data_IF_288103233186
#
_entry.id   IF_288103233186
#
_cell.length_a   1.000
_cell.length_b   1.000
_cell.length_c   1.000
_cell.angle_alpha   90.00
_cell.angle_beta   90.00
_cell.angle_gamma   90.00
#
_symmetry.space_group_name_H-M   'P 1'
#
loop_
_entity.id
_entity.type
_entity.pdbx_description
1 polymer ?
#
# COMPACT_ATOMS: atom_id res chain seq x y z
N UNK A 1 10.02 32.35 19.60
CA UNK A 1 11.23 31.29 20.67
C UNK A 1 11.34 30.39 19.69
N UNK A 2 12.53 30.78 18.54
CA UNK A 2 13.09 29.67 17.85
C UNK A 2 13.86 28.09 18.54
N UNK A 3 13.45 27.47 18.06
CA UNK A 3 14.36 25.83 18.65
C UNK A 3 15.16 25.23 17.52
N UNK A 4 16.29 25.61 16.73
CA UNK A 4 16.95 24.63 15.97
C UNK A 4 17.63 23.17 16.60
N UNK A 5 17.22 22.10 16.01
CA UNK A 5 17.91 21.25 16.71
C UNK A 5 18.88 21.12 15.11
N UNK A 6 20.45 21.99 14.97
CA UNK A 6 21.40 20.81 14.29
C UNK A 6 21.96 19.66 14.83
N UNK A 7 21.84 18.56 14.13
CA UNK A 7 22.99 17.38 13.83
C UNK A 7 24.64 17.51 13.36
N UNK A 8 25.37 17.65 14.78
CA UNK A 8 26.74 17.77 14.32
C UNK A 8 27.33 16.26 13.72
N UNK A 9 27.58 16.12 12.69
CA UNK A 9 28.21 14.71 12.15
C UNK A 9 29.96 15.65 12.40
N UNK A 10 30.92 14.91 13.31
CA UNK A 10 31.74 15.14 13.63
C UNK A 10 33.08 14.25 13.18
N UNK A 11 33.35 15.09 11.61
CA UNK A 11 34.64 13.83 11.02
C UNK A 11 35.89 14.69 11.66
N UNK A 12 36.54 13.55 12.40
CA UNK A 12 37.78 13.45 13.19
C UNK A 12 38.74 13.13 12.00
N UNK A 13 39.41 14.29 12.12
CA UNK A 13 40.83 14.00 11.47
C UNK A 13 41.88 13.56 12.13
N UNK A 14 42.42 12.85 12.31
CA UNK A 14 44.07 12.60 12.58
C UNK A 14 45.06 11.83 11.31
N UNK A 15 45.84 12.93 11.30
CA UNK A 15 47.12 12.91 10.56
C UNK A 15 47.95 11.95 11.57
N UNK A 16 48.77 10.92 10.37
CA UNK A 16 50.20 10.42 10.52
C UNK A 16 51.35 10.92 11.51
N UNK A 17 51.69 9.91 12.66
CA UNK A 17 53.00 9.78 12.75
C UNK A 17 53.22 8.49 12.68
N UNK A 18 54.60 7.86 12.43
CA UNK A 18 54.86 6.54 12.59
C UNK A 18 55.71 6.51 13.74
N UNK A 19 55.90 5.17 14.26
CA UNK A 19 57.05 4.70 15.04
C UNK A 19 56.39 2.82 15.39
N UNK A 20 57.27 2.17 15.11
CA UNK A 20 57.67 0.77 15.87
C UNK A 20 56.62 0.10 16.70
N UNK A 21 55.96 -1.09 16.37
CA UNK A 21 55.92 -2.46 17.56
C UNK A 21 55.46 -3.53 16.77
N UNK A 22 55.45 -4.48 16.85
CA UNK A 22 55.16 -5.84 16.65
C UNK A 22 54.24 -6.36 18.22
N UNK A 23 53.53 -7.43 18.10
CA UNK A 23 51.73 -7.66 17.44
C UNK A 23 51.10 -8.32 18.29
N UNK A 24 50.07 -8.19 18.33
CA UNK A 24 48.92 -9.31 18.69
C UNK A 24 47.37 -8.81 18.42
N UNK A 25 47.05 -10.17 17.50
CA UNK A 25 45.80 -10.79 17.38
C UNK A 25 44.53 -10.17 16.78
N UNK A 26 43.95 -10.86 15.79
CA UNK A 26 42.65 -10.77 15.38
C UNK A 26 42.49 -9.62 14.33
N UNK A 27 42.47 -9.45 12.84
CA UNK A 27 42.53 -8.37 11.84
C UNK A 27 40.66 -8.99 11.83
N UNK A 28 39.61 -8.66 12.41
CA UNK A 28 38.75 -8.47 11.45
C UNK A 28 38.68 -8.15 10.35
N UNK A 29 38.65 -8.82 9.25
CA UNK A 29 39.00 -8.73 7.63
C UNK A 29 37.40 -7.10 7.58
N UNK A 30 37.96 -5.97 7.41
CA UNK A 30 37.13 -4.91 6.63
C UNK A 30 37.15 -5.52 5.00
N UNK A 31 35.68 -5.83 4.58
CA UNK A 31 35.56 -6.08 3.27
C UNK A 31 34.98 -4.52 2.87
N UNK A 32 36.06 -3.71 2.10
CA UNK A 32 35.47 -2.51 1.62
C UNK A 32 34.74 -2.78 0.64
N UNK A 33 33.77 -2.60 0.27
CA UNK A 33 32.81 -2.70 -0.56
C UNK A 33 32.77 -0.99 -1.81
N UNK A 34 33.24 -0.94 -2.94
CA UNK A 34 33.30 0.30 -3.25
C UNK A 34 32.64 0.16 -4.55
N UNK A 35 30.73 0.84 -4.24
CA UNK A 35 30.23 0.84 -5.10
C UNK A 35 30.58 2.18 -6.52
N UNK A 36 30.95 1.86 -7.87
CA UNK A 36 31.33 2.64 -8.67
C UNK A 36 30.38 2.75 -9.88
N UNK A 37 29.88 4.36 -10.12
CA UNK A 37 28.80 4.48 -11.18
C UNK A 37 30.08 4.69 -12.64
N UNK A 38 29.56 4.22 -14.20
CA UNK A 38 30.30 4.40 -15.00
C UNK A 38 29.29 4.63 -16.17
N UNK A 39 29.73 5.93 -17.04
CA UNK A 39 28.61 6.55 -17.68
C UNK A 39 28.31 5.76 -19.24
N UNK A 40 29.65 4.68 -19.55
CA UNK A 40 29.28 4.58 -20.57
C UNK A 40 28.85 2.74 -20.68
N UNK A 41 27.87 2.76 -22.06
CA UNK A 41 26.54 1.50 -21.89
C UNK A 41 28.19 0.44 -22.69
N UNK A 42 27.81 -1.01 -21.43
CA UNK A 42 28.71 -1.60 -21.66
C UNK A 42 27.77 -3.42 -22.03
N UNK A 43 27.82 -4.07 -23.18
CA UNK A 43 26.90 -5.01 -23.28
C UNK A 43 27.25 -6.15 -22.99
N UNK A 44 26.80 -7.02 -21.66
CA UNK A 44 27.00 -8.29 -21.63
C UNK A 44 26.19 -9.41 -22.17
N UNK A 45 27.04 -10.26 -22.26
CA UNK A 45 26.21 -11.41 -23.09
C UNK A 45 25.63 -11.96 -21.77
N UNK A 46 24.31 -12.57 -21.56
CA UNK A 46 23.35 -13.16 -20.69
C UNK A 46 22.65 -12.03 -19.45
N UNK A 47 22.77 -10.33 -19.68
CA UNK A 47 22.08 -9.57 -19.12
C UNK A 47 21.54 -8.97 -19.77
N UNK A 48 19.86 -8.93 -18.95
CA UNK A 48 18.72 -7.66 -19.15
C UNK A 48 18.88 -6.99 -18.58
N UNK A 49 19.46 -5.99 -18.46
CA UNK A 49 19.92 -4.30 -17.75
C UNK A 49 20.36 -3.35 -18.52
N UNK A 50 19.42 -2.18 -19.23
CA UNK A 50 20.43 -1.11 -19.97
C UNK A 50 19.45 0.17 -19.35
N UNK A 51 19.43 0.27 -18.37
CA UNK A 51 19.20 1.37 -17.55
C UNK A 51 19.03 1.61 -15.86
N UNK A 52 19.65 2.75 -16.29
CA UNK A 52 20.24 3.53 -14.62
C UNK A 52 19.11 3.32 -13.44
N UNK A 53 18.02 2.80 -14.08
CA UNK A 53 16.83 2.90 -12.83
C UNK A 53 16.91 1.51 -12.76
N UNK A 54 17.08 0.42 -13.13
CA UNK A 54 17.14 -1.34 -13.18
C UNK A 54 18.18 -1.45 -12.15
N UNK A 55 19.07 -0.47 -12.25
CA UNK A 55 21.08 -0.85 -11.21
C UNK A 55 20.33 -0.36 -10.10
N UNK A 56 19.86 0.68 -10.12
CA UNK A 56 19.63 1.45 -8.60
C UNK A 56 18.37 0.85 -8.38
N UNK A 57 17.44 0.28 -8.63
CA UNK A 57 16.43 -0.85 -8.00
C UNK A 57 17.52 -2.51 -7.47
N UNK A 58 17.91 -2.28 -7.94
CA UNK A 58 19.08 -3.46 -7.72
C UNK A 58 19.69 -3.10 -6.68
N UNK A 59 20.31 -2.08 -6.62
CA UNK A 59 21.36 -1.75 -5.15
C UNK A 59 20.57 -1.57 -4.51
N UNK A 60 19.35 -0.96 -4.49
CA UNK A 60 18.37 -0.86 -3.40
C UNK A 60 17.74 -1.90 -2.79
N UNK A 61 17.58 -2.46 -3.35
CA UNK A 61 16.99 -4.51 -3.21
C UNK A 61 18.31 -5.22 -2.73
N UNK A 62 19.52 -4.85 -3.08
CA UNK A 62 21.02 -5.34 -2.53
C UNK A 62 20.96 -4.70 -1.13
N UNK A 63 20.85 -3.86 -0.99
CA UNK A 63 21.42 -2.70 0.18
C UNK A 63 20.40 -3.26 1.40
N UNK A 64 19.08 -3.36 1.46
CA UNK A 64 18.25 -3.65 2.20
C UNK A 64 17.92 -5.04 3.01
N UNK A 65 18.92 -6.39 2.02
CA UNK A 65 19.43 -7.66 2.11
C UNK A 65 20.59 -7.80 2.86
N UNK A 66 21.60 -6.59 2.89
CA UNK A 66 22.77 -7.12 3.86
C UNK A 66 22.44 -6.36 4.84
N UNK A 67 21.42 -5.93 5.46
CA UNK A 67 20.85 -5.35 6.81
C UNK A 67 20.09 -7.00 7.31
N UNK A 68 20.01 -7.82 6.48
CA UNK A 68 19.45 -9.18 7.16
C UNK A 68 20.32 -10.69 7.69
N UNK A 69 21.89 -9.92 7.40
CA UNK A 69 22.98 -11.30 7.70
C UNK A 69 23.84 -10.83 8.40
N UNK A 70 23.60 -10.21 9.68
CA UNK A 70 24.50 -11.05 10.38
C UNK A 70 23.74 -12.19 11.08
N UNK A 71 24.76 -13.15 10.93
CA UNK A 71 24.12 -14.47 11.32
C UNK A 71 26.10 -15.15 11.19
N UNK A 72 26.78 -15.52 12.28
CA UNK A 72 27.98 -16.48 11.98
C UNK A 72 28.13 -17.81 11.21
N UNK A 73 27.54 -17.80 10.18
CA UNK A 73 27.50 -19.09 9.78
C UNK A 73 27.55 -19.54 8.54
N UNK A 74 29.25 -19.80 7.89
CA UNK A 74 29.48 -20.24 6.69
C UNK A 74 28.90 -20.58 5.86
N UNK A 75 27.68 -20.38 4.73
CA UNK A 75 27.44 -20.52 3.30
C UNK A 75 27.32 -19.53 2.27
N UNK A 76 28.22 -18.68 2.61
CA UNK A 76 27.42 -17.15 1.17
C UNK A 76 27.85 -18.38 0.13
N UNK A 77 26.50 -18.63 -0.81
CA UNK A 77 26.09 -18.20 -1.96
C UNK A 77 24.94 -18.79 -2.88
N UNK A 78 23.52 -19.60 -1.74
CA UNK A 78 22.87 -19.33 -2.25
C UNK A 78 21.36 -18.44 -1.71
N UNK A 79 21.20 -17.74 -2.46
CA UNK A 79 19.49 -16.58 -2.59
C UNK A 79 18.66 -17.56 -3.34
N UNK A 80 17.30 -17.49 -2.22
CA UNK A 80 16.26 -17.84 -2.85
C UNK A 80 15.53 -16.97 -3.98
N UNK A 81 15.19 -17.48 -5.21
CA UNK A 81 14.22 -16.63 -6.37
C UNK A 81 12.82 -16.36 -5.77
N UNK A 82 12.65 -14.90 -6.47
CA UNK A 82 10.83 -14.71 -6.16
C UNK A 82 11.04 -14.45 -8.15
N UNK A 83 9.91 -15.20 -8.45
CA UNK A 83 9.15 -14.87 -9.71
C UNK A 83 9.74 -14.07 -11.20
N UNK A 84 10.40 -15.24 -11.87
CA UNK A 84 10.09 -14.38 -13.16
C UNK A 84 11.45 -15.22 -14.32
N UNK A 85 12.38 -15.85 -13.73
CA UNK A 85 13.80 -16.46 -14.60
C UNK A 85 13.49 -18.13 -14.29
N UNK A 86 13.07 -18.37 -15.32
CA UNK A 86 13.80 -20.24 -15.17
C UNK A 86 15.01 -20.13 -15.74
N UNK A 87 15.98 -20.99 -14.54
CA UNK A 87 17.24 -21.44 -14.65
C UNK A 87 18.54 -20.46 -14.63
N UNK A 88 18.98 -20.75 -13.31
CA UNK A 88 20.69 -20.43 -13.06
C UNK A 88 20.64 -19.54 -11.46
N UNK A 89 21.04 -20.40 -10.94
CA UNK A 89 21.84 -19.92 -9.46
C UNK A 89 22.82 -18.26 -9.95
N UNK A 90 21.88 -17.26 -9.62
CA UNK A 90 22.98 -16.01 -9.95
C UNK A 90 24.51 -16.25 -9.81
N UNK A 91 25.31 -16.11 -10.19
CA UNK A 91 26.59 -16.55 -9.69
C UNK A 91 26.85 -14.57 -9.47
N UNK A 92 27.30 -14.14 -8.58
CA UNK A 92 27.05 -12.51 -8.57
C UNK A 92 28.86 -12.66 -8.84
N UNK A 93 29.08 -11.89 -10.25
CA UNK A 93 30.27 -11.62 -10.72
C UNK A 93 30.80 -10.70 -10.19
N UNK A 94 31.35 -10.48 -9.10
CA UNK A 94 31.80 -9.07 -8.32
C UNK A 94 33.12 -9.49 -9.32
N UNK A 95 33.53 -8.40 -10.12
CA UNK A 95 34.86 -7.78 -11.03
C UNK A 95 35.52 -7.22 -10.63
N UNK A 96 36.75 -7.66 -10.15
CA UNK A 96 37.53 -6.93 -9.41
C UNK A 96 38.13 -5.79 -9.85
N UNK A 97 38.23 -4.86 -9.68
CA UNK A 97 38.71 -3.62 -10.05
C UNK A 97 39.97 -3.93 -10.79
N UNK A 98 39.76 -3.93 -11.88
CA UNK A 98 41.03 -3.64 -12.81
C UNK A 98 41.83 -2.67 -12.60
N UNK A 99 43.60 -3.14 -11.81
CA UNK A 99 44.16 -1.30 -11.52
C UNK A 99 44.85 -1.73 -13.11
N UNK A 100 44.47 -1.25 -13.95
CA UNK A 100 45.28 -1.03 -15.08
C UNK A 100 46.35 0.29 -15.14
N UNK A 101 47.54 0.15 -15.23
CA UNK A 101 48.76 1.52 -14.64
C UNK A 101 48.29 2.11 -13.36
N UNK A 102 48.19 1.82 -12.64
CA UNK A 102 48.25 2.62 -11.40
C UNK A 102 47.78 4.21 -10.84
N UNK A 103 46.50 4.01 -12.22
CA UNK A 103 45.56 4.97 -11.47
C UNK A 103 44.10 4.33 -11.14
N UNK A 104 43.62 4.74 -10.30
CA UNK A 104 42.58 4.51 -9.88
C UNK A 104 41.62 4.85 -11.23
N UNK A 105 40.83 4.66 -11.85
CA UNK A 105 39.72 5.09 -12.76
C UNK A 105 38.94 5.77 -11.95
N UNK A 106 38.56 7.49 -12.30
CA UNK A 106 38.02 7.76 -10.95
C UNK A 106 36.62 7.68 -10.75
N UNK A 107 36.54 6.86 -9.74
CA UNK A 107 35.41 6.62 -9.33
C UNK A 107 34.71 7.61 -8.20
N UNK A 108 33.83 8.27 -8.87
CA UNK A 108 33.58 9.88 -8.21
C UNK A 108 33.03 9.45 -6.68
N UNK A 109 33.14 9.87 -5.55
CA UNK A 109 31.98 9.72 -4.13
C UNK A 109 30.96 9.78 -4.70
N UNK A 110 29.91 9.47 -4.33
CA UNK A 110 28.51 9.35 -4.04
C UNK A 110 28.42 10.82 -3.68
N UNK A 111 27.99 11.68 -4.19
CA UNK A 111 27.35 13.22 -3.47
C UNK A 111 26.03 12.99 -2.87
N UNK A 112 25.55 14.03 -2.15
CA UNK A 112 24.50 14.29 -1.19
C UNK A 112 23.35 14.55 -2.61
N UNK A 113 23.58 14.80 -3.56
CA UNK A 113 22.64 15.11 -4.92
C UNK A 113 22.06 13.23 -5.47
N UNK A 114 23.68 12.14 -5.22
CA UNK A 114 22.96 10.96 -5.68
C UNK A 114 22.51 10.25 -4.51
N UNK A 115 22.32 11.10 -3.26
CA UNK A 115 21.59 10.69 -2.43
C UNK A 115 20.21 11.14 -2.21
N UNK A 116 19.89 12.20 -3.13
CA UNK A 116 18.61 12.64 -3.28
C UNK A 116 17.48 12.19 -3.96
N UNK A 117 16.02 12.11 -3.00
CA UNK A 117 14.98 10.98 -3.78
C UNK A 117 15.38 11.14 -5.34
N UNK A 118 15.38 9.85 -5.87
CA UNK A 118 15.72 10.15 -7.36
C UNK A 118 14.39 11.37 -8.22
N UNK A 119 15.40 11.89 -8.94
CA UNK A 119 15.10 12.85 -9.75
C UNK A 119 13.54 11.94 -10.04
N UNK A 120 12.38 12.78 -10.32
CA UNK A 120 10.80 12.79 -10.75
C UNK A 120 10.95 11.70 -11.68
N UNK A 121 10.35 10.33 -11.67
CA UNK A 121 10.66 9.13 -12.49
C UNK A 121 9.00 9.60 -13.21
N UNK A 122 9.33 10.29 -14.53
CA UNK A 122 8.43 10.33 -15.89
C UNK A 122 7.68 11.51 -15.58
N UNK A 123 6.57 11.49 -16.79
CA UNK A 123 5.62 13.09 -16.34
C UNK A 123 4.76 12.29 -15.39
N UNK A 124 4.08 10.95 -15.33
CA UNK A 124 2.98 10.84 -14.68
C UNK A 124 3.43 10.51 -13.86
N UNK A 125 2.12 10.63 -12.79
CA UNK A 125 2.27 10.43 -11.27
C UNK A 125 1.86 8.81 -11.09
N UNK A 126 3.22 8.16 -9.92
CA UNK A 126 3.02 6.51 -9.83
C UNK A 126 2.08 6.53 -8.98
N UNK A 127 1.10 5.79 -9.00
CA UNK A 127 0.25 5.07 -8.25
C UNK A 127 -0.16 3.49 -7.44
N UNK A 128 0.33 3.38 -6.27
CA UNK A 128 0.43 1.90 -6.01
C UNK A 128 -0.96 1.36 -5.85
N UNK A 129 -1.73 0.71 -5.98
CA UNK A 129 -2.71 -0.20 -5.34
C UNK A 129 -2.83 -2.03 -5.49
N UNK A 130 -3.39 -2.30 -4.63
CA UNK A 130 -3.52 -3.65 -4.32
C UNK A 130 -4.62 -4.44 -5.14
N UNK A 131 -3.72 -5.09 -5.80
CA UNK A 131 -4.33 -6.57 -7.21
C UNK A 131 -3.42 -6.61 -8.69
N UNK A 132 -4.22 -6.98 -9.21
CA UNK A 132 -3.93 -6.92 -10.94
C UNK A 132 -4.53 -6.34 -11.62
N UNK A 133 -3.33 -5.62 -13.11
CA UNK A 133 -4.46 -4.67 -13.54
C UNK A 133 -5.66 -5.57 -14.10
N UNK A 134 -7.07 -4.65 -14.00
CA UNK A 134 -8.62 -4.58 -14.11
C UNK A 134 -9.08 -4.77 -12.86
N UNK A 135 -8.46 -4.73 -11.81
CA UNK A 135 -8.69 -4.45 -10.67
C UNK A 135 -9.59 -3.24 -10.09
N UNK A 136 -10.66 -3.47 -9.47
CA UNK A 136 -11.62 -2.17 -8.80
C UNK A 136 -10.46 -1.19 -8.27
N UNK A 137 -9.48 -1.50 -7.86
CA UNK A 137 -8.70 -0.75 -7.24
C UNK A 137 -7.53 0.23 -8.31
N UNK A 138 -7.61 -0.59 -9.54
CA UNK A 138 -7.10 0.01 -10.60
C UNK A 138 -7.72 1.12 -11.12
N UNK A 139 -9.04 1.06 -10.74
CA UNK A 139 -10.09 1.67 -11.41
C UNK A 139 -10.19 3.08 -10.37
N UNK A 140 -10.06 2.92 -9.61
CA UNK A 140 -10.29 3.53 -8.06
C UNK A 140 -8.70 4.91 -8.37
N UNK A 141 -7.83 4.22 -8.38
CA UNK A 141 -6.16 5.19 -8.78
C UNK A 141 -6.51 5.72 -10.46
N UNK A 142 -6.73 5.26 -11.27
CA UNK A 142 -7.00 5.78 -12.39
C UNK A 142 -8.10 7.10 -12.37
N UNK A 143 -9.42 6.62 -11.39
CA UNK A 143 -10.26 7.72 -10.90
C UNK A 143 -10.25 8.95 -10.24
N UNK A 144 -9.00 8.71 -9.52
CA UNK A 144 -8.40 9.24 -8.25
C UNK A 144 -7.41 10.52 -8.93
N UNK A 145 -6.19 9.81 -9.84
CA UNK A 145 -5.62 10.55 -10.18
C UNK A 145 -5.46 9.92 -12.15
N UNK A 146 -5.80 10.85 -13.17
CA UNK A 146 -6.41 10.81 -14.32
C UNK A 146 -4.78 10.94 -14.54
N UNK A 147 -4.12 10.20 -16.08
CA UNK A 147 -3.69 10.13 -16.62
C UNK A 147 -2.43 9.41 -15.59
N UNK A 148 -2.18 8.54 -14.41
CA UNK A 148 -1.62 7.91 -13.74
C UNK A 148 -0.62 6.92 -14.32
N UNK A 149 0.63 6.60 -14.00
CA UNK A 149 0.85 4.99 -14.16
C UNK A 149 0.06 4.31 -12.43
N UNK A 150 -0.19 3.08 -12.66
CA UNK A 150 -0.98 2.77 -12.14
C UNK A 150 0.07 1.35 -11.64
N UNK A 151 0.86 0.97 -10.60
CA UNK A 151 1.52 -0.12 -10.06
C UNK A 151 0.83 -0.86 -9.40
N UNK A 152 0.61 -2.13 -9.79
CA UNK A 152 -0.20 -3.49 -8.99
C UNK A 152 1.16 -3.97 -8.20
N UNK A 153 0.49 -4.28 -6.82
CA UNK A 153 0.72 -4.94 -5.86
C UNK A 153 0.39 -6.22 -5.12
N UNK A 154 0.97 -7.08 -4.69
CA UNK A 154 0.05 -8.20 -4.49
C UNK A 154 -0.23 -8.17 -3.52
N UNK A 155 -0.31 -7.40 -2.19
CA UNK A 155 -0.76 -7.36 -1.01
C UNK A 155 -0.68 -5.84 -0.43
N UNK A 156 -1.44 -5.20 0.23
CA UNK A 156 -1.75 -4.25 1.16
C UNK A 156 -0.22 -3.47 1.35
N UNK A 157 0.55 -3.99 2.61
CA UNK A 157 1.55 -3.92 2.88
C UNK A 157 2.39 -3.70 1.93
N UNK A 158 2.24 -3.99 1.14
CA UNK A 158 3.21 -3.73 -0.28
C UNK A 158 3.11 -1.98 -0.52
N UNK A 159 2.10 -1.87 -1.07
CA UNK A 159 1.45 -0.76 -1.88
C UNK A 159 2.07 0.51 -0.32
N UNK A 160 1.98 0.37 0.82
CA UNK A 160 2.08 0.72 1.73
C UNK A 160 3.76 1.12 1.48
N UNK A 161 4.34 0.31 1.52
CA UNK A 161 5.82 0.29 1.17
C UNK A 161 6.21 0.68 0.47
N UNK A 162 5.71 0.59 -1.01
CA UNK A 162 6.05 1.32 -2.48
C UNK A 162 5.87 2.68 -2.08
N UNK A 163 5.10 3.85 -1.37
CA UNK A 163 5.21 5.05 -0.95
C UNK A 163 6.12 5.56 -0.38
N UNK A 164 6.26 4.92 1.30
CA UNK A 164 7.11 4.79 1.85
C UNK A 164 8.58 4.76 1.47
N UNK A 165 8.98 3.78 0.57
CA UNK A 165 10.03 3.45 -0.13
C UNK A 165 10.69 4.08 -1.65
N UNK A 166 9.31 5.54 -1.89
CA UNK A 166 9.77 6.58 -3.42
C UNK A 166 9.54 5.66 -4.31
N UNK A 167 8.73 4.10 -4.17
CA UNK A 167 9.04 3.59 -5.36
C UNK A 167 7.42 3.95 -6.07
N UNK A 168 6.07 4.54 -5.22
CA UNK A 168 5.16 4.74 -5.47
C UNK A 168 5.28 6.66 -5.03
N UNK A 169 4.61 7.31 -5.69
CA UNK A 169 3.94 8.86 -5.44
C UNK A 169 3.04 8.89 -4.43
N UNK A 170 1.91 8.11 -4.75
CA UNK A 170 0.51 7.88 -3.77
C UNK A 170 0.35 6.44 -4.13
N UNK A 171 -0.45 5.84 -3.09
CA UNK A 171 -1.10 4.71 -2.92
C UNK A 171 -2.84 4.73 -2.78
N UNK A 172 -3.43 4.35 -3.43
CA UNK A 172 -4.91 4.10 -3.62
C UNK A 172 -5.61 3.41 -3.31
N UNK A 173 -6.06 2.91 -1.70
CA UNK A 173 -6.21 1.94 -1.11
C UNK A 173 -7.80 1.83 -0.58
N UNK A 174 -8.63 0.47 -0.71
CA UNK A 174 -10.27 -0.03 -0.16
C UNK A 174 -10.20 0.10 0.87
N UNK A 175 -10.83 0.77 2.03
CA UNK A 175 -11.45 0.71 3.60
C UNK A 175 -12.32 0.57 3.74
N UNK A 176 -13.69 0.38 2.75
CA UNK A 176 -14.74 0.12 2.96
C UNK A 176 -15.91 -0.31 1.71
N UNK A 177 -16.51 -1.31 1.81
CA UNK A 177 -17.55 -1.22 1.19
C UNK A 177 -18.55 -1.61 1.92
N UNK A 178 -19.67 -1.22 0.93
CA UNK A 178 -21.05 -1.38 1.60
C UNK A 178 -22.11 -2.55 2.00
N UNK A 179 -21.57 -3.93 1.23
CA UNK A 179 -21.88 -4.98 1.49
C UNK A 179 -21.15 -5.85 2.72
N UNK A 180 -19.72 -6.11 2.12
CA UNK A 180 -18.83 -6.42 2.90
C UNK A 180 -18.06 -5.73 4.37
N UNK A 181 -18.65 -4.41 4.55
CA UNK A 181 -17.82 -3.38 5.53
C UNK A 181 -17.08 -2.81 5.62
N UNK A 182 -15.92 -2.54 7.13
CA UNK A 182 -14.84 -2.08 7.02
C UNK A 182 -13.77 -2.70 6.30
N UNK A 183 -12.48 -2.50 5.66
CA UNK A 183 -11.49 -3.41 5.53
C UNK A 183 -10.44 -2.95 6.56
N UNK A 184 -10.78 -3.88 7.75
CA UNK A 184 -9.96 -3.77 8.81
C UNK A 184 -8.35 -3.72 8.49
N UNK A 185 -7.62 -4.85 7.65
CA UNK A 185 -6.14 -4.27 7.85
C UNK A 185 -5.28 -3.34 7.24
N UNK A 186 -6.32 -2.46 6.12
CA UNK A 186 -6.25 -1.10 6.05
C UNK A 186 -5.83 -0.14 6.84
N UNK A 187 -6.80 0.10 7.56
CA UNK A 187 -7.06 0.86 9.27
C UNK A 187 -5.55 0.15 10.07
N UNK A 188 -5.27 -1.09 9.75
CA UNK A 188 -4.26 -1.21 10.92
C UNK A 188 -2.95 -0.68 10.60
N UNK A 189 -2.77 -0.77 8.88
CA UNK A 189 -1.72 -0.30 7.93
C UNK A 189 -1.55 1.26 8.09
N UNK A 190 -2.65 1.43 8.39
CA UNK A 190 -2.50 3.23 8.46
C UNK A 190 -1.58 3.88 9.64
N UNK A 191 -2.24 2.98 10.67
CA UNK A 191 -1.42 3.30 11.76
C UNK A 191 -0.37 2.90 11.88
N UNK A 192 0.20 1.69 11.61
CA UNK A 192 1.95 1.39 11.63
C UNK A 192 2.64 2.15 10.69
N UNK A 193 1.84 2.96 9.48
CA UNK A 193 2.71 3.80 8.38
C UNK A 193 2.79 4.44 8.40
N UNK A 194 3.70 6.07 8.17
CA UNK A 194 3.23 7.08 8.79
C UNK A 194 2.86 8.03 7.08
N UNK A 195 2.24 7.16 6.46
CA UNK A 195 1.32 7.83 5.53
C UNK A 195 -0.25 9.17 6.23
N UNK A 196 -0.23 9.85 5.38
CA UNK A 196 -1.58 10.38 5.53
C UNK A 196 -2.55 10.47 3.98
N UNK A 197 -3.89 10.59 4.62
CA UNK A 197 -5.07 10.34 4.01
C UNK A 197 -5.50 11.65 3.33
N UNK A 198 -4.83 11.83 2.02
CA UNK A 198 -4.96 12.90 0.74
C UNK A 198 -6.25 13.22 0.09
N UNK A 199 -7.15 12.23 0.35
CA UNK A 199 -8.12 12.42 -0.51
C UNK A 199 -8.83 10.90 -0.69
N UNK A 200 -10.52 10.48 -1.09
CA UNK A 200 -11.07 9.82 -1.06
C UNK A 200 -11.72 9.40 -2.33
N UNK A 201 -12.16 8.17 -3.04
CA UNK A 201 -12.63 7.90 -3.61
C UNK A 201 -13.90 6.83 -3.96
N UNK A 202 -14.74 7.55 -3.96
CA UNK A 202 -16.05 6.09 -4.28
C UNK A 202 -16.48 5.41 -5.41
N UNK A 203 -16.20 4.22 -5.38
CA UNK A 203 -16.30 3.08 -6.97
C UNK A 203 -17.65 2.53 -6.88
N UNK A 204 -18.50 2.27 -7.56
CA UNK A 204 -19.60 1.17 -7.84
C UNK A 204 -18.85 0.19 -8.44
N UNK A 205 -19.19 -1.16 -7.64
CA UNK A 205 -18.94 -2.06 -8.36
C UNK A 205 -20.01 -2.81 -9.06
N UNK A 206 -19.31 -3.03 -10.18
CA UNK A 206 -20.55 -3.37 -11.37
C UNK A 206 -19.51 -5.09 -11.68
N UNK A 207 -20.50 -6.04 -11.72
CA UNK A 207 -19.60 -7.31 -12.12
C UNK A 207 -20.39 -7.69 -13.26
N UNK A 208 -19.38 -8.90 -13.89
CA UNK A 208 -20.18 -8.66 -15.73
C UNK A 208 -19.43 -10.75 -15.26
N UNK A 209 -20.15 -11.37 -16.38
CA UNK A 209 -19.57 -12.61 -16.05
C UNK A 209 -18.65 -12.66 -17.82
N UNK A 210 -17.87 -13.12 -17.18
CA UNK A 210 -16.96 -12.99 -18.68
C UNK A 210 -16.66 -14.67 -18.87
N UNK A 211 -16.18 -14.80 -19.93
CA UNK A 211 -15.64 -15.88 -20.90
C UNK A 211 -14.72 -15.71 -22.06
N UNK A 212 -14.21 -16.76 -22.69
CA UNK A 212 -13.34 -16.54 -24.15
C UNK A 212 -14.27 -16.15 -24.79
N UNK A 213 -13.93 -15.21 -26.09
CA UNK A 213 -14.69 -15.20 -27.15
C UNK A 213 -15.33 -16.67 -27.61
N UNK A 214 -16.48 -16.45 -28.15
CA UNK A 214 -17.20 -17.88 -28.22
C UNK A 214 -18.10 -18.43 -27.26
N UNK A 215 -17.38 -18.78 -26.53
CA UNK A 215 -18.75 -19.36 -25.62
C UNK A 215 -19.64 -19.31 -25.15
N UNK A 216 -20.75 -20.05 -24.64
CA UNK A 216 -22.10 -19.83 -24.50
C UNK A 216 -22.08 -19.44 -23.00
N UNK A 217 -23.34 -18.92 -22.67
CA UNK A 217 -23.65 -19.40 -21.37
C UNK A 217 -24.27 -20.55 -20.94
N UNK A 218 -24.77 -21.30 -21.57
CA UNK A 218 -24.78 -23.02 -21.74
C UNK A 218 -24.39 -23.61 -21.53
N UNK A 219 -22.55 -23.63 -21.83
CA UNK A 219 -21.29 -24.17 -21.94
C UNK A 219 -20.75 -24.23 -20.65
N UNK A 220 -21.03 -23.32 -19.76
CA UNK A 220 -19.99 -22.80 -18.80
C UNK A 220 -20.57 -24.01 -17.97
N UNK A 221 -19.65 -24.69 -17.21
CA UNK A 221 -19.23 -25.86 -16.39
C UNK A 221 -19.48 -25.28 -15.07
N UNK A 222 -18.16 -23.85 -14.80
CA UNK A 222 -17.89 -23.51 -13.70
C UNK A 222 -17.72 -22.09 -13.39
N UNK A 223 -18.14 -21.04 -12.78
CA UNK A 223 -17.47 -19.65 -12.41
C UNK A 223 -16.63 -19.49 -11.34
N UNK A 224 -15.40 -18.85 -11.55
CA UNK A 224 -14.56 -18.54 -10.42
C UNK A 224 -14.71 -16.90 -10.27
N UNK A 225 -14.01 -16.60 -9.05
CA UNK A 225 -14.41 -15.25 -8.68
C UNK A 225 -13.70 -15.33 -7.16
N UNK A 226 -13.26 -14.08 -6.80
CA UNK A 226 -13.45 -13.52 -5.12
C UNK A 226 -14.60 -14.41 -4.43
N UNK A 227 -14.71 -14.53 -3.11
CA UNK A 227 -15.74 -15.44 -2.63
C UNK A 227 -16.63 -14.47 -2.18
N UNK A 228 -16.64 -13.41 -2.30
CA UNK A 228 -17.59 -11.61 -1.93
C UNK A 228 -18.23 -11.39 -3.11
N UNK A 229 -17.27 -11.57 -4.44
CA UNK A 229 -18.06 -11.21 -5.48
C UNK A 229 -19.03 -12.70 -5.70
N UNK A 230 -18.55 -13.45 -5.70
CA UNK A 230 -19.54 -14.77 -5.95
C UNK A 230 -20.40 -14.41 -4.85
N UNK A 231 -20.67 -14.72 -3.80
CA UNK A 231 -21.55 -14.45 -2.65
C UNK A 231 -22.61 -12.81 -3.08
N UNK A 232 -22.38 -11.89 -4.06
CA UNK A 232 -22.94 -10.77 -4.17
C UNK A 232 -23.48 -10.72 -5.62
N UNK A 233 -23.64 -11.98 -6.07
CA UNK A 233 -24.06 -11.94 -7.94
C UNK A 233 -24.90 -13.65 -7.56
N UNK A 234 -25.26 -13.96 -6.12
CA UNK A 234 -25.78 -15.53 -6.35
C UNK A 234 -27.30 -15.45 -7.04
N UNK A 235 -27.91 -14.96 -6.51
CA UNK A 235 -29.40 -15.46 -7.48
C UNK A 235 -29.16 -15.05 -9.45
N UNK A 236 -28.34 -13.89 -9.63
CA UNK A 236 -27.82 -13.91 -10.77
C UNK A 236 -27.25 -15.10 -11.17
N UNK A 237 -26.58 -15.78 -10.39
CA UNK A 237 -25.62 -16.98 -11.27
C UNK A 237 -26.64 -17.88 -11.50
N UNK A 238 -27.94 -17.88 -10.25
CA UNK A 238 -28.70 -19.44 -10.33
C UNK A 238 -29.94 -19.34 -11.51
N UNK A 239 -29.98 -18.01 -11.87
CA UNK A 239 -31.06 -17.91 -13.62
C UNK A 239 -29.88 -17.75 -14.56
N UNK A 240 -28.95 -17.58 -14.44
CA UNK A 240 -27.93 -17.56 -15.70
C UNK A 240 -26.97 -18.99 -16.01
N UNK A 241 -26.44 -19.58 -14.74
CA UNK A 241 -25.27 -20.33 -15.30
C UNK A 241 -26.35 -21.38 -13.69
N UNK A 242 -27.17 -22.26 -14.20
CA UNK A 242 -27.92 -23.20 -12.56
C UNK A 242 -27.15 -24.34 -12.66
N UNK A 243 -26.29 -24.78 -13.56
CA UNK A 243 -26.10 -25.89 -13.57
C UNK A 243 -24.04 -26.01 -13.64
N UNK A 244 -23.69 -23.95 -13.17
CA UNK A 244 -22.16 -24.22 -13.27
C UNK A 244 -21.81 -24.57 -11.55
N UNK A 245 -20.54 -25.25 -11.33
CA UNK A 245 -20.20 -24.92 -10.02
C UNK A 245 -19.43 -23.84 -9.74
N UNK A 246 -19.49 -22.81 -8.88
CA UNK A 246 -18.71 -21.72 -8.07
C UNK A 246 -17.72 -22.16 -7.46
N UNK A 247 -16.71 -21.48 -7.88
CA UNK A 247 -15.21 -22.21 -7.01
C UNK A 247 -14.73 -20.28 -6.57
N UNK A 248 -14.34 -20.39 -5.55
CA UNK A 248 -13.37 -19.23 -4.61
C UNK A 248 -12.22 -18.98 -5.52
N UNK A 249 -11.41 -17.82 -5.94
CA UNK A 249 -10.30 -17.59 -6.33
C UNK A 249 -10.21 -16.35 -5.28
N UNK A 250 -8.74 -15.86 -5.35
CA UNK A 250 -8.27 -14.81 -4.78
C UNK A 250 -8.20 -13.56 -4.91
N UNK A 251 -9.09 -13.33 -6.23
CA UNK A 251 -8.79 -11.84 -7.09
C UNK A 251 -9.98 -11.84 -8.04
N UNK A 252 -10.84 -11.19 -8.21
CA UNK A 252 -11.95 -10.96 -9.36
C UNK A 252 -10.49 -10.80 -10.69
N UNK A 253 -10.29 -10.07 -11.00
CA UNK A 253 -9.33 -9.45 -12.08
C UNK A 253 -8.22 -10.46 -12.73
N UNK A 254 -7.46 -11.10 -11.71
CA UNK A 254 -6.85 -12.29 -11.47
C UNK A 254 -7.80 -13.84 -11.66
N UNK A 255 -8.85 -14.16 -11.55
CA UNK A 255 -9.45 -14.76 -12.28
C UNK A 255 -10.08 -14.43 -13.51
N UNK A 256 -9.75 -13.31 -14.29
CA UNK A 256 -10.32 -13.58 -15.63
C UNK A 256 -9.21 -13.55 -16.36
N UNK A 257 -7.68 -13.30 -16.01
CA UNK A 257 -6.48 -13.16 -16.05
C UNK A 257 -6.22 -14.91 -16.32
N UNK A 258 -6.40 -15.37 -15.35
CA UNK A 258 -6.80 -16.88 -15.40
C UNK A 258 -6.91 -17.88 -16.48
N UNK A 259 -8.50 -17.28 -16.84
CA UNK A 259 -9.05 -17.67 -17.85
C UNK A 259 -8.43 -17.36 -19.40
N UNK A 260 -8.16 -16.57 -19.65
CA UNK A 260 -7.49 -15.95 -20.35
C UNK A 260 -6.05 -16.85 -20.89
N UNK A 261 -5.50 -16.80 -19.89
CA UNK A 261 -4.28 -17.19 -19.68
C UNK A 261 -3.74 -18.76 -20.07
N UNK A 262 -4.96 -19.34 -19.77
CA UNK A 262 -5.27 -21.03 -19.77
C UNK A 262 -5.86 -21.23 -20.58
N UNK A 263 -6.85 -20.65 -21.66
CA UNK A 263 -7.68 -20.72 -22.67
C UNK A 263 -8.73 -21.73 -21.98
N UNK A 264 -9.40 -21.23 -20.85
CA UNK A 264 -10.45 -22.68 -19.93
C UNK A 264 -11.64 -21.91 -21.01
N UNK A 265 -12.42 -22.61 -21.87
CA UNK A 265 -13.47 -22.98 -22.26
C UNK A 265 -14.84 -23.24 -22.11
N UNK A 266 -14.69 -23.82 -20.91
CA UNK A 266 -15.96 -23.98 -20.05
C UNK A 266 -15.90 -23.38 -18.77
N UNK A 267 -15.32 -22.26 -18.32
CA UNK A 267 -14.98 -21.50 -17.49
C UNK A 267 -15.33 -20.21 -17.77
N UNK A 268 -16.14 -19.25 -16.76
CA UNK A 268 -16.29 -17.97 -16.66
C UNK A 268 -15.99 -17.41 -15.05
N UNK A 269 -15.78 -16.08 -15.40
CA UNK A 269 -14.87 -15.82 -14.49
C UNK A 269 -16.22 -13.97 -13.79
N UNK A 270 -16.20 -13.93 -12.64
CA UNK A 270 -16.98 -12.75 -12.16
C UNK A 270 -15.64 -11.95 -12.12
N UNK A 271 -15.78 -10.39 -13.18
CA UNK A 271 -14.56 -9.15 -12.99
C UNK A 271 -15.47 -8.23 -13.32
N UNK A 272 -14.44 -6.98 -13.48
CA UNK A 272 -15.31 -5.71 -13.99
C UNK A 272 -14.79 -5.88 -15.78
N UNK A 273 -15.94 -5.00 -16.31
CA UNK A 273 -15.39 -4.50 -17.53
C UNK A 273 -14.25 -4.65 -18.21
N UNK A 274 -13.75 -3.80 -17.21
CA UNK A 274 -12.09 -3.13 -17.52
C UNK A 274 -11.82 -4.61 -17.50
N UNK A 275 -11.36 -5.40 -16.64
CA UNK A 275 -10.88 -6.99 -17.44
C UNK A 275 -11.22 -7.75 -17.98
N UNK A 276 -12.30 -7.20 -18.82
CA UNK A 276 -12.74 -8.02 -20.22
C UNK A 276 -12.05 -7.51 -21.56
N UNK A 277 -11.92 -6.17 -21.21
CA UNK A 277 -11.46 -5.28 -22.64
C UNK A 277 -9.81 -5.95 -22.13
N UNK A 278 -8.79 -5.85 -21.03
CA UNK A 278 -7.66 -6.21 -20.77
C UNK A 278 -7.11 -7.55 -21.28
N UNK A 279 -8.01 -8.43 -20.82
CA UNK A 279 -7.93 -9.56 -21.10
C UNK A 279 -8.30 -10.43 -22.14
N UNK A 280 -9.35 -9.60 -23.13
CA UNK A 280 -9.54 -10.31 -24.52
C UNK A 280 -10.87 -11.17 -24.01
N UNK A 281 -11.97 -11.03 -22.99
CA UNK A 281 -12.96 -11.85 -22.79
C UNK A 281 -14.16 -11.26 -23.67
N UNK A 282 -15.13 -12.00 -23.56
CA UNK A 282 -16.31 -11.61 -24.13
C UNK A 282 -17.25 -11.38 -22.88
N UNK A 283 -17.87 -10.32 -22.52
CA UNK A 283 -19.34 -10.37 -21.56
C UNK A 283 -20.35 -10.77 -22.01
N UNK A 284 -20.45 -11.87 -21.41
CA UNK A 284 -21.78 -13.18 -21.13
C UNK A 284 -23.11 -12.33 -20.71
N UNK A 285 -23.15 -11.68 -19.72
CA UNK A 285 -23.95 -10.82 -19.19
C UNK A 285 -23.37 -9.45 -18.21
N UNK A 286 -23.98 -8.74 -18.52
CA UNK A 286 -23.47 -7.36 -17.34
C UNK A 286 -24.46 -7.14 -16.67
N UNK A 287 -23.57 -6.34 -15.57
CA UNK A 287 -24.13 -5.80 -14.16
C UNK A 287 -24.99 -6.89 -13.20
N UNK A 288 -24.38 -7.74 -12.74
CA UNK A 288 -25.03 -9.24 -12.57
C UNK A 288 -25.52 -9.13 -11.04
N UNK A 289 -24.64 -8.01 -10.25
CA UNK A 289 -24.95 -8.09 -9.26
C UNK A 289 -26.29 -7.67 -8.62
N UNK A 290 -26.57 -8.89 -7.18
CA UNK A 290 -27.99 -8.59 -6.69
C UNK A 290 -28.38 -7.54 -6.01
N UNK A 291 -27.73 -6.52 -5.72
CA UNK A 291 -27.58 -5.18 -5.33
C UNK A 291 -26.82 -4.37 -6.24
N UNK A 292 -27.51 -3.23 -6.27
CA UNK A 292 -27.56 -1.91 -7.90
C UNK A 292 -26.92 -1.09 -6.56
N UNK A 293 -26.58 -1.05 -5.38
CA UNK A 293 -26.32 0.24 -4.30
C UNK A 293 -24.67 -0.34 -3.94
N UNK A 294 -24.06 -1.55 -4.62
CA UNK A 294 -22.39 -1.68 -4.03
C UNK A 294 -21.31 -0.89 -4.30
N UNK A 295 -21.12 -0.31 -3.07
CA UNK A 295 -19.81 0.93 -3.41
C UNK A 295 -18.85 0.66 -2.86
N UNK A 296 -17.62 0.66 -3.15
CA UNK A 296 -16.10 0.40 -2.34
C UNK A 296 -15.78 2.21 -2.22
N UNK A 297 -15.70 2.44 -0.52
CA UNK A 297 -14.77 3.70 -0.80
C UNK A 297 -13.16 3.19 -0.45
N UNK A 298 -12.63 4.03 -1.22
CA UNK A 298 -11.04 4.11 -1.21
C UNK A 298 -10.36 5.34 -0.76
N UNK A 299 -8.88 4.81 0.26
CA UNK A 299 -8.46 6.21 0.21
C UNK A 299 -6.89 6.36 -0.73
N UNK A 300 -7.17 7.81 -0.95
CA UNK A 300 -5.93 7.85 -1.52
C UNK A 300 -4.79 8.54 -0.84
N UNK A 301 -3.87 7.94 -0.69
CA UNK A 301 -2.89 7.91 0.72
C UNK A 301 -1.11 8.63 -0.46
N UNK A 302 -0.80 9.72 0.76
CA UNK A 302 0.59 10.32 0.40
C UNK A 302 1.84 10.56 1.53
N UNK A 303 2.84 10.26 1.43
CA UNK A 303 3.81 10.81 2.61
C UNK A 303 3.77 11.90 3.23
N UNK A 304 3.13 12.44 2.59
CA UNK A 304 3.20 14.51 3.19
C UNK A 304 1.08 14.59 3.27
N UNK A 305 0.76 15.39 3.94
CA UNK A 305 -0.46 15.78 4.43
C UNK A 305 -0.64 17.13 3.45
N UNK A 306 -1.85 16.65 3.13
CA UNK A 306 -2.08 17.88 2.20
C UNK A 306 -2.86 19.44 3.33
N UNK A 307 -2.17 20.45 3.05
CA UNK A 307 -2.73 21.54 3.55
C UNK A 307 -3.87 21.81 3.50
N UNK A 308 -4.81 21.82 5.07
CA UNK A 308 -6.46 21.95 4.96
C UNK A 308 -7.10 23.19 4.35
N UNK A 309 -8.12 23.08 3.72
CA UNK A 309 -8.73 24.49 3.17
C UNK A 309 -10.22 24.43 3.79
N UNK A 310 -10.93 25.84 3.01
CA UNK A 310 -12.05 25.77 3.44
C UNK A 310 -12.97 26.13 2.38
N UNK A 311 -12.51 25.64 1.45
CA UNK A 311 -12.78 25.88 -0.08
C UNK A 311 -13.81 24.81 -1.13
N UNK A 312 -13.61 23.44 -0.01
CA UNK A 312 -15.26 22.89 -0.62
C UNK A 312 -15.46 21.79 0.61
N UNK A 313 -16.18 20.84 1.00
CA UNK A 313 -16.55 19.96 1.61
C UNK A 313 -15.33 19.11 2.21
N UNK A 314 -14.83 19.19 3.14
CA UNK A 314 -13.77 18.75 3.78
C UNK A 314 -13.74 17.07 4.86
N UNK A 315 -13.47 16.23 4.90
CA UNK A 315 -13.46 15.59 6.05
C UNK A 315 -12.58 15.52 6.78
N UNK A 316 -12.54 15.12 8.00
CA UNK A 316 -11.16 14.50 8.76
C UNK A 316 -11.21 13.32 9.52
N UNK A 317 -10.15 12.12 9.12
CA UNK A 317 -10.45 11.23 9.72
C UNK A 317 -9.25 11.03 11.29
N UNK A 318 -9.66 10.49 12.23
CA UNK A 318 -8.67 10.63 13.53
C UNK A 318 -8.92 8.90 13.79
N UNK A 319 -7.50 8.59 14.38
CA UNK A 319 -7.78 7.37 15.06
C UNK A 319 -7.15 7.91 16.70
N UNK A 320 -8.06 7.47 17.99
CA UNK A 320 -8.11 7.57 19.01
C UNK A 320 -8.18 6.58 20.38
N UNK A 321 -7.08 6.12 21.21
CA UNK A 321 -7.23 5.24 22.31
C UNK A 321 -7.80 5.60 23.50
N UNK A 322 -8.57 4.75 24.45
CA UNK A 322 -9.03 5.29 25.68
C UNK A 322 -7.67 5.85 26.49
N UNK A 323 -7.66 6.73 27.53
CA UNK A 323 -7.18 6.40 28.21
C UNK A 323 -7.08 5.23 29.28
N UNK A 324 -6.18 4.93 30.10
CA UNK A 324 -5.55 3.41 30.88
C UNK A 324 -6.98 4.12 32.30
N UNK A 325 -7.88 2.37 32.96
CA UNK A 325 -8.58 3.15 33.76
C UNK A 325 -9.89 3.83 33.21
N UNK A 326 -10.69 4.36 32.07
CA UNK A 326 -11.49 4.96 32.00
C UNK A 326 -12.67 4.23 30.83
N UNK A 327 -11.84 2.47 30.20
CA UNK A 327 -12.35 2.00 29.15
C UNK A 327 -12.82 2.78 28.10
N UNK A 328 -14.13 1.92 27.82
CA UNK A 328 -15.32 2.23 26.15
C UNK A 328 -15.92 3.56 26.54
N UNK A 329 -16.19 4.02 27.69
CA UNK A 329 -16.81 5.21 28.44
C UNK A 329 -16.46 6.53 27.56
N UNK A 330 -15.27 6.41 27.20
CA UNK A 330 -14.41 7.50 27.00
C UNK A 330 -15.14 8.22 25.39
N UNK A 331 -15.82 6.83 24.76
CA UNK A 331 -16.53 7.15 23.81
C UNK A 331 -17.78 7.86 23.10
N UNK A 332 -18.13 8.28 24.68
CA UNK A 332 -19.48 9.07 24.75
C UNK A 332 -18.73 10.48 25.04
N UNK A 333 -17.98 10.28 25.29
CA UNK A 333 -17.29 11.92 25.60
C UNK A 333 -16.49 12.56 24.71
N UNK A 334 -16.23 11.64 23.41
CA UNK A 334 -15.25 12.10 21.93
C UNK A 334 -16.26 12.29 21.03
N UNK A 335 -17.57 11.58 20.95
CA UNK A 335 -18.99 12.28 20.42
C UNK A 335 -19.40 13.50 20.80
N UNK A 336 -19.19 13.86 22.50
CA UNK A 336 -19.90 15.19 22.57
C UNK A 336 -19.11 16.34 22.56
N UNK A 337 -18.18 16.06 22.10
CA UNK A 337 -16.82 17.05 21.49
C UNK A 337 -17.81 17.54 20.52
N UNK A 338 -17.65 16.57 19.52
CA UNK A 338 -18.32 17.33 18.05
C UNK A 338 -19.84 17.10 18.03
N UNK A 339 -20.41 16.96 18.31
CA UNK A 339 -21.78 17.34 18.24
C UNK A 339 -22.36 18.58 19.18
N UNK A 340 -21.49 18.80 19.91
CA UNK A 340 -21.99 20.41 20.78
C UNK A 340 -21.21 21.33 19.49
N UNK A 341 -20.44 20.70 18.90
CA UNK A 341 -19.71 21.87 17.73
C UNK A 341 -20.80 22.02 16.38
N UNK A 342 -22.26 20.93 16.34
CA UNK A 342 -22.07 20.60 14.93
C UNK A 342 -22.20 20.15 14.25
N UNK A 343 -20.58 19.32 14.88
CA UNK A 343 -19.75 18.27 13.25
C UNK A 343 -19.93 17.22 13.10
N UNK A 344 -20.77 16.33 11.81
CA UNK A 344 -21.46 15.05 11.74
C UNK A 344 -20.18 14.43 11.73
N UNK A 345 -20.68 13.40 12.25
CA UNK A 345 -19.77 12.07 11.85
C UNK A 345 -20.16 11.12 10.82
N UNK A 346 -18.77 10.49 10.06
CA UNK A 346 -19.47 10.33 9.32
C UNK A 346 -18.55 8.30 8.95
N UNK A 347 -18.02 7.89 10.18
CA UNK A 347 -17.58 6.91 10.17
C UNK A 347 -17.57 6.59 12.23
N UNK A 348 -17.98 5.69 12.83
CA UNK A 348 -16.74 5.56 13.74
C UNK A 348 -16.90 3.19 13.48
N UNK A 349 -15.83 3.12 13.94
CA UNK A 349 -15.19 2.25 13.83
C UNK A 349 -14.44 1.64 15.37
N UNK A 350 -14.27 0.12 15.58
CA UNK A 350 -14.01 0.35 16.92
C UNK A 350 -13.32 -1.26 16.62
N UNK A 351 -11.56 -1.65 17.31
CA UNK A 351 -10.55 -2.16 16.54
C UNK A 351 -9.97 -2.67 18.43
N UNK A 352 -9.85 -3.61 18.26
CA UNK A 352 -8.96 -4.37 19.55
C UNK A 352 -8.04 -3.63 18.96
N UNK A 353 -6.66 -3.13 20.13
CA UNK A 353 -5.50 -2.71 20.14
C UNK A 353 -4.78 -4.24 19.86
N UNK A 354 -4.20 -4.16 18.68
CA UNK A 354 -3.39 -5.56 18.45
C UNK A 354 -2.35 -6.21 19.28
N UNK A 355 -1.53 -5.09 19.89
CA UNK A 355 -0.20 -4.71 20.48
C UNK A 355 -0.55 -4.76 22.03
N UNK A 356 -1.62 -4.75 22.65
CA UNK A 356 -1.79 -4.52 23.90
C UNK A 356 -3.44 -4.85 24.10
N UNK A 357 -3.88 -5.99 23.64
CA UNK A 357 -5.32 -6.42 23.24
C UNK A 357 -6.01 -6.99 24.80
N UNK A 358 -5.07 -6.80 25.43
CA UNK A 358 -5.85 -7.17 27.29
C UNK A 358 -5.36 -6.24 28.20
N UNK A 359 -6.37 -5.38 29.09
CA UNK A 359 -6.07 -4.54 30.10
C UNK A 359 -6.83 -5.60 31.02
N UNK A 360 -5.78 -5.55 32.17
CA UNK A 360 -6.34 -6.26 33.92
C UNK A 360 -7.15 -5.40 34.36
N UNK A 361 -8.08 -5.39 34.84
CA UNK A 361 -9.34 -4.54 35.91
C UNK A 361 -9.44 -5.45 36.90
N UNK A 362 -8.54 -4.77 38.10
CA UNK A 362 -8.43 -5.24 39.65
C UNK A 362 -8.10 -4.14 40.50
N UNK A 363 -8.84 -3.90 41.51
CA UNK A 363 -8.06 -3.12 42.63
C UNK A 363 -7.44 -3.83 43.55
N UNK A 364 -6.05 -4.11 43.69
CA UNK A 364 -5.28 -4.48 44.80
C UNK A 364 -4.80 -6.03 44.38
N UNK A 365 -3.55 -6.57 43.98
CA UNK A 365 -3.13 -7.69 44.35
C UNK A 365 -3.80 -9.38 43.98
N UNK A 366 -4.72 -9.05 43.28
CA UNK A 366 -5.23 -10.23 42.51
C UNK A 366 -6.31 -9.65 41.41
N UNK A 367 -5.83 -8.85 40.02
CA UNK A 367 -6.63 -8.83 39.14
C UNK A 367 -7.32 -9.82 38.42
N UNK A 368 -9.02 -9.39 38.56
CA UNK A 368 -9.72 -10.40 38.27
C UNK A 368 -10.33 -10.79 36.60
N UNK A 369 -10.49 -9.60 35.92
CA UNK A 369 -11.04 -9.04 34.60
C UNK A 369 -9.93 -8.82 33.88
N UNK A 370 -10.63 -9.56 32.62
CA UNK A 370 -9.74 -8.52 31.25
C UNK A 370 -10.11 -8.66 30.10
N UNK A 371 -10.05 -6.94 30.21
CA UNK A 371 -10.94 -6.46 28.98
C UNK A 371 -10.09 -5.68 27.97
N UNK A 372 -10.79 -5.87 26.64
CA UNK A 372 -9.78 -5.58 25.71
C UNK A 372 -9.69 -3.80 25.55
N UNK A 373 -8.48 -3.67 25.09
CA UNK A 373 -8.15 -2.35 25.01
C UNK A 373 -8.83 -1.90 23.36
N UNK A 374 -9.17 -0.64 23.49
CA UNK A 374 -9.71 -0.50 21.70
C UNK A 374 -9.48 0.70 21.07
N UNK A 375 -9.03 0.67 19.72
CA UNK A 375 -8.68 2.06 19.11
C UNK A 375 -10.14 1.96 18.54
N UNK A 376 -10.50 3.41 18.10
CA UNK A 376 -11.67 4.00 17.52
C UNK A 376 -11.39 5.06 16.40
N UNK A 377 -11.63 4.39 15.34
CA UNK A 377 -11.37 5.06 14.24
C UNK A 377 -13.08 6.20 13.82
N UNK A 378 -12.34 7.45 13.43
CA UNK A 378 -13.68 8.13 13.33
C UNK A 378 -13.04 9.66 12.54
N UNK A 379 -14.50 9.23 10.96
CA UNK A 379 -14.50 10.54 10.10
C UNK A 379 -15.45 11.10 10.52
N UNK A 380 -15.27 12.48 10.50
CA UNK A 380 -16.37 13.71 10.79
C UNK A 380 -15.71 14.87 9.16
N UNK A 381 -17.04 15.54 9.30
CA UNK A 381 -17.61 16.57 8.12
C UNK A 381 -17.08 18.16 9.01
N UNK A 382 -15.61 17.90 8.60
CA UNK A 382 -14.64 19.33 9.04
C UNK A 382 -13.42 19.24 8.69
N UNK A 383 -12.98 20.37 7.80
CA UNK A 383 -11.55 20.57 7.52
C UNK A 383 -10.69 21.20 9.10
N UNK A 384 -9.75 20.46 8.81
CA UNK A 384 -8.73 21.14 10.37
C UNK A 384 -8.21 22.60 10.17
N UNK A 385 -8.40 23.21 8.90
CA UNK A 385 -8.44 24.80 9.11
C UNK A 385 -9.75 25.45 10.01
N UNK A 386 -10.53 24.77 10.22
CA UNK A 386 -11.73 25.15 10.97
C UNK A 386 -11.82 25.27 12.41
N UNK A 387 -11.90 26.65 12.92
CA UNK A 387 -11.66 26.33 14.85
C UNK A 387 -12.45 25.78 15.44
N UNK A 388 -14.03 25.08 15.03
CA UNK A 388 -14.38 24.25 15.20
C UNK A 388 -13.92 23.04 15.41
N UNK A 389 -13.56 22.53 14.47
CA UNK A 389 -12.48 21.55 14.30
C UNK A 389 -11.64 21.35 15.34
N UNK A 390 -10.86 22.57 15.49
CA UNK A 390 -9.48 22.43 16.39
C UNK A 390 -9.56 22.23 17.64
N UNK A 391 -11.08 23.28 17.88
CA UNK A 391 -11.76 23.15 19.51
C UNK A 391 -12.21 21.54 20.21
N UNK A 392 -12.69 21.64 18.89
CA UNK A 392 -13.08 19.65 18.93
C UNK A 392 -12.17 18.57 19.57
N UNK A 393 -10.98 18.62 18.99
CA UNK A 393 -9.47 18.02 18.52
C UNK A 393 -9.25 18.03 19.66
N UNK A 394 -8.79 19.24 19.96
CA UNK A 394 -8.00 19.53 21.40
C UNK A 394 -9.20 18.96 22.84
N UNK A 395 -10.34 19.20 22.86
CA UNK A 395 -11.21 18.45 23.50
C UNK A 395 -11.04 17.20 23.91
N UNK A 396 -11.44 16.50 22.67
CA UNK A 396 -10.75 15.11 22.63
C UNK A 396 -9.20 14.42 22.96
N UNK A 397 -8.16 15.35 22.68
CA UNK A 397 -7.21 14.96 23.77
C UNK A 397 -6.89 14.86 25.00
N UNK A 398 -7.48 15.88 26.07
CA UNK A 398 -8.28 15.88 27.05
C UNK A 398 -8.28 14.32 27.91
N UNK A 399 -9.18 13.35 26.69
CA UNK A 399 -9.60 12.37 27.33
C UNK A 399 -8.87 11.08 26.77
N UNK A 400 -8.13 11.43 25.79
CA UNK A 400 -7.30 10.34 25.29
C UNK A 400 -5.73 9.90 25.50
N UNK A 401 -5.52 8.49 25.43
CA UNK A 401 -4.00 8.57 25.76
C UNK A 401 -3.08 8.25 24.84
N UNK A 402 -4.09 8.38 23.34
CA UNK A 402 -3.21 8.42 21.76
C UNK A 402 -4.76 9.24 20.90
N UNK A 403 -4.10 9.81 20.45
CA UNK A 403 -4.91 10.85 19.07
C UNK A 403 -3.85 10.76 17.98
N UNK A 404 -4.01 10.41 16.96
CA UNK A 404 -3.93 10.89 15.94
C UNK A 404 -4.62 11.33 14.81
N UNK A 405 -3.76 12.30 14.18
CA UNK A 405 -4.97 12.55 12.48
C UNK A 405 -4.18 11.92 11.90
N UNK A 406 -5.04 11.04 10.89
CA UNK A 406 -4.78 10.29 10.01
C UNK A 406 -4.84 11.20 8.38
N UNK A 407 -5.63 12.26 8.21
CA UNK A 407 -5.82 13.41 7.19
C UNK A 407 -6.77 14.09 7.59
N UNK A 408 -6.98 15.33 6.75
CA UNK A 408 -7.50 16.23 6.85
C UNK A 408 -7.37 16.56 5.35
N UNK A 409 -8.90 16.11 4.33
CA UNK A 409 -8.49 16.10 2.99
C UNK A 409 -10.41 16.26 2.42
N UNK A 410 -10.53 16.64 1.34
CA UNK A 410 -11.59 16.52 0.00
C UNK A 410 -12.53 15.94 0.46
N UNK A 411 -13.83 15.48 0.16
CA UNK A 411 -14.31 14.79 0.17
C UNK A 411 -14.82 14.46 -1.26
N UNK A 412 -15.10 12.90 -1.51
CA UNK A 412 -15.72 12.93 -2.90
C UNK A 412 -16.64 13.72 -3.28
N UNK A 413 -17.25 14.31 -3.68
CA UNK A 413 -18.49 15.10 -4.02
C UNK A 413 -19.03 14.76 -5.67
N UNK A 414 -17.77 13.18 -5.91
CA UNK A 414 -18.78 12.98 -7.62
C UNK A 414 -20.49 11.96 -7.37
N UNK A 415 -21.30 13.20 -8.27
CA UNK A 415 -22.54 12.48 -8.38
C UNK A 415 -22.42 11.09 -8.92
N UNK A 416 -23.32 9.89 -8.14
CA UNK A 416 -23.76 9.36 -8.36
C UNK A 416 -24.36 9.01 -9.85
N UNK A 417 -23.60 8.67 -10.86
CA UNK A 417 -23.98 8.18 -12.22
C UNK A 417 -24.03 6.92 -12.44
N UNK A 418 -24.86 6.50 -12.41
CA UNK A 418 -25.39 5.04 -12.65
C UNK A 418 -25.36 5.29 -14.52
N UNK A 419 -23.92 4.87 -14.73
CA UNK A 419 -23.41 5.29 -16.47
C UNK A 419 -23.87 6.19 -17.34
N UNK A 420 -23.49 6.32 -18.62
CA UNK A 420 -23.61 7.43 -19.47
C UNK A 420 -24.84 6.59 -20.28
N UNK A 421 -25.98 6.40 -20.47
CA UNK A 421 -26.89 6.59 -21.95
C UNK A 421 -26.55 7.57 -22.36
N UNK A 422 -25.94 6.58 -24.02
CA UNK A 422 -25.50 7.26 -24.84
C UNK A 422 -26.27 8.09 -25.77
N UNK A 423 -26.22 9.35 -25.17
CA UNK A 423 -26.84 10.35 -26.62
C UNK A 423 -26.01 10.54 -27.53
N UNK A 424 -26.11 10.19 -28.89
CA UNK A 424 -25.17 10.31 -29.62
C UNK A 424 -26.30 9.60 -30.77
#
# INVERSE_FOLDING_TARGET
MQAATSCDLKFRSTNLTASTARPTNGMSKRVNVLCGYRSMPFSFRNGVSVSRADWQSSCAILSSKVASVDDPGGLADKIAVVNGHKNGSVDLSLVPVETTNGKLSQVQPLTITDLSPAPLHGSNLRVAYQGVPGAYSEAAAGKAYPNCEAIPCDQFDVAFQAVELWIADRAVLPVENSLGGSIHRNYDLLLRHRLHIVGEVQIPVHHCLLALPGVRTDCVSRVISHPQALAQTERSLDNLTPRAAREAFHDTAAAAEYIAANNLHDTAALASARAAELYNLQILADGIQDDTGNVTRFLMLAREPIIPRTDRPFKTSIVFAAQEHKGTSVLFKVLSAFAFRNISLTKIESRPHHNRPLRVVGDGSFGTAKNFEYMFYVDFEASMAETRAQNALSEVQEYTSFLRVLGSYPMDMTPWSMSPTEDA
#
